data_IF_691377968992
#
_entry.id   IF_691377968992
#
_cell.length_a   1.000
_cell.length_b   1.000
_cell.length_c   1.000
_cell.angle_alpha   90.00
_cell.angle_beta   90.00
_cell.angle_gamma   90.00
#
_symmetry.space_group_name_H-M   'P 1'
#
loop_
_entity.id
_entity.type
_entity.pdbx_description
1 polymer ?
#
# COMPACT_ATOMS: atom_id res chain seq x y z
N UNK A 1 43.47 -39.22 19.44
CA UNK A 1 42.35 -39.95 19.64
C UNK A 1 41.04 -39.42 19.00
N UNK A 2 40.41 -40.40 18.43
CA UNK A 2 39.41 -40.43 17.42
C UNK A 2 38.31 -39.22 18.25
N UNK A 3 38.43 -39.41 20.08
CA UNK A 3 37.14 -38.45 20.44
C UNK A 3 37.88 -37.12 20.37
N UNK A 4 39.36 -36.46 20.06
CA UNK A 4 39.15 -35.03 19.68
C UNK A 4 39.05 -34.67 18.20
N UNK A 5 38.88 -35.51 17.19
CA UNK A 5 38.45 -35.44 15.91
C UNK A 5 36.83 -34.91 15.81
N UNK A 6 36.06 -35.72 16.76
CA UNK A 6 34.67 -35.71 16.79
C UNK A 6 34.44 -34.26 17.42
N UNK A 7 34.96 -34.15 18.59
CA UNK A 7 34.62 -32.67 18.94
C UNK A 7 35.66 -31.56 17.78
N UNK A 8 36.27 -31.82 17.29
CA UNK A 8 36.51 -30.50 16.12
C UNK A 8 35.70 -30.60 15.24
N UNK A 9 34.87 -31.46 14.75
CA UNK A 9 34.25 -31.55 14.07
C UNK A 9 32.76 -30.87 14.43
N UNK A 10 32.30 -31.30 15.53
CA UNK A 10 31.22 -30.60 16.05
C UNK A 10 31.03 -29.09 16.28
N UNK A 11 32.59 -28.31 16.69
CA UNK A 11 32.99 -27.33 16.45
C UNK A 11 32.38 -26.73 15.47
N UNK A 12 33.16 -27.27 13.84
CA UNK A 12 33.14 -26.81 12.90
C UNK A 12 32.10 -27.28 12.69
N UNK A 13 31.24 -27.52 12.43
CA UNK A 13 29.80 -27.92 12.64
C UNK A 13 29.39 -26.68 13.19
N UNK A 14 28.95 -26.60 14.16
CA UNK A 14 28.24 -25.43 15.00
C UNK A 14 28.95 -23.98 14.56
N UNK A 15 29.89 -23.95 14.03
CA UNK A 15 30.93 -23.15 13.24
C UNK A 15 30.17 -22.12 12.18
N UNK A 16 29.93 -23.14 11.29
CA UNK A 16 29.05 -23.31 10.14
C UNK A 16 28.14 -22.99 10.61
N UNK A 17 27.08 -23.67 11.01
CA UNK A 17 25.51 -23.66 11.29
C UNK A 17 25.32 -21.60 11.70
N UNK A 18 26.31 -21.81 12.41
CA UNK A 18 25.79 -20.25 13.14
C UNK A 18 26.21 -19.18 11.58
N UNK A 19 27.85 -18.88 11.17
CA UNK A 19 27.88 -18.14 10.15
C UNK A 19 26.70 -18.33 8.68
N UNK A 20 25.85 -19.60 8.59
CA UNK A 20 24.97 -19.69 7.77
C UNK A 20 23.66 -19.10 8.62
N UNK A 21 23.11 -19.22 9.33
CA UNK A 21 22.21 -18.64 10.52
C UNK A 21 22.01 -16.91 10.16
N UNK A 22 23.37 -16.26 10.30
CA UNK A 22 23.64 -15.11 10.60
C UNK A 22 23.76 -14.57 9.19
N UNK A 23 24.14 -15.07 8.33
CA UNK A 23 23.68 -14.79 6.72
C UNK A 23 22.70 -15.06 5.99
N UNK A 24 21.88 -15.41 6.98
CA UNK A 24 20.21 -15.75 6.08
C UNK A 24 19.20 -14.75 7.08
N UNK A 25 20.08 -14.51 8.46
CA UNK A 25 19.34 -13.25 8.86
C UNK A 25 19.86 -12.23 8.29
N UNK A 26 20.80 -11.76 7.96
CA UNK A 26 21.32 -10.65 7.23
C UNK A 26 20.70 -10.42 5.54
N UNK A 27 20.77 -11.62 4.92
CA UNK A 27 20.25 -11.68 3.75
C UNK A 27 18.10 -11.70 4.59
N UNK A 28 17.48 -11.36 5.25
CA UNK A 28 16.40 -11.54 5.55
C UNK A 28 15.91 -10.19 6.00
N UNK A 29 17.05 -9.20 6.67
CA UNK A 29 17.12 -8.21 7.18
C UNK A 29 17.16 -7.21 5.88
N UNK A 30 18.25 -7.18 4.98
CA UNK A 30 18.59 -6.50 3.92
C UNK A 30 17.36 -6.79 2.95
N UNK A 31 16.48 -7.92 2.87
CA UNK A 31 15.46 -8.01 2.61
C UNK A 31 14.09 -7.00 3.01
N UNK A 32 13.81 -7.12 4.51
CA UNK A 32 12.84 -6.08 5.13
C UNK A 32 13.53 -4.57 5.04
N UNK A 33 14.39 -4.25 5.12
CA UNK A 33 15.06 -2.91 4.67
C UNK A 33 15.08 -2.51 3.63
N UNK A 34 14.76 -3.21 2.35
CA UNK A 34 14.80 -2.72 0.87
C UNK A 34 13.24 -3.04 0.84
N UNK A 35 12.87 -3.42 1.27
CA UNK A 35 10.98 -3.17 1.53
C UNK A 35 10.94 -0.97 1.26
N UNK A 36 11.62 -0.88 -0.40
CA UNK A 36 11.02 0.80 -0.25
C UNK A 36 9.51 0.63 -0.11
N UNK A 37 9.30 1.98 0.33
CA UNK A 37 7.79 1.77 -0.12
C UNK A 37 7.10 2.33 -1.02
N UNK A 38 6.52 1.42 -1.84
CA UNK A 38 6.40 0.96 -3.17
C UNK A 38 5.52 2.79 -3.44
N UNK A 39 6.45 2.87 -4.33
CA UNK A 39 6.56 4.36 -5.36
C UNK A 39 4.43 4.64 -5.77
N UNK A 40 4.44 5.84 -5.80
CA UNK A 40 2.50 6.10 -6.44
C UNK A 40 2.08 5.40 -7.50
N UNK A 41 2.90 4.76 -8.18
CA UNK A 41 2.96 4.42 -9.32
C UNK A 41 2.36 3.02 -9.01
N UNK A 42 2.67 2.15 -7.93
CA UNK A 42 2.02 0.78 -6.91
C UNK A 42 0.57 0.86 -6.77
N UNK A 43 -0.16 1.84 -6.69
CA UNK A 43 -1.48 2.54 -6.91
C UNK A 43 -2.08 2.38 -8.27
N UNK A 44 -1.52 2.25 -8.83
CA UNK A 44 -1.91 2.13 -10.15
C UNK A 44 -1.61 0.99 -10.67
N UNK A 45 -0.88 0.08 -10.54
CA UNK A 45 -0.49 -1.33 -10.88
C UNK A 45 -1.55 -2.06 -10.17
N UNK A 46 -2.15 -3.62 -11.26
CA UNK A 46 -2.61 -4.93 -10.67
C UNK A 46 -2.19 -5.52 -9.54
N UNK A 47 -0.71 -5.52 -9.13
CA UNK A 47 -0.18 -6.14 -8.14
C UNK A 47 -0.89 -5.71 -6.85
N UNK A 48 -1.23 -6.75 -6.11
CA UNK A 48 -1.70 -6.32 -4.49
C UNK A 48 -1.35 -7.42 -3.86
N UNK A 49 -0.31 -8.44 -4.02
CA UNK A 49 0.61 -8.68 -3.07
C UNK A 49 0.94 -7.64 -1.52
N UNK A 50 1.20 -8.84 -0.39
CA UNK A 50 1.02 -7.45 1.19
C UNK A 50 2.91 -7.07 0.77
N UNK A 51 2.24 -6.18 1.16
CA UNK A 51 4.14 -4.82 1.22
C UNK A 51 3.85 -4.12 -0.26
N UNK A 52 3.32 -3.98 -1.33
CA UNK A 52 2.99 -3.50 -2.52
C UNK A 52 2.15 -2.34 -2.62
N UNK A 53 1.74 -1.64 -1.47
CA UNK A 53 1.15 -0.97 -1.41
C UNK A 53 1.83 0.71 -1.38
N UNK A 54 1.07 1.77 -2.16
CA UNK A 54 1.38 2.77 -1.62
C UNK A 54 1.38 3.40 0.10
N UNK A 55 2.40 3.74 0.62
CA UNK A 55 2.46 3.92 2.39
C UNK A 55 2.22 5.62 2.62
N UNK A 56 1.65 5.99 3.12
CA UNK A 56 1.80 7.35 3.81
C UNK A 56 1.61 7.52 5.32
N UNK A 57 2.65 8.54 5.65
CA UNK A 57 2.45 8.84 7.07
C UNK A 57 1.36 8.87 7.68
N UNK A 58 1.10 8.87 8.89
CA UNK A 58 -0.60 9.27 9.51
C UNK A 58 -1.53 8.52 8.63
N UNK A 59 -2.88 9.56 9.51
CA UNK A 59 -3.81 8.77 8.77
C UNK A 59 -4.80 9.33 7.93
N UNK A 60 -4.43 10.68 7.57
CA UNK A 60 -4.95 11.74 6.61
C UNK A 60 -3.53 12.01 6.00
N UNK A 61 -4.17 12.38 4.15
CA UNK A 61 -2.92 11.76 3.23
C UNK A 61 -3.92 12.34 1.77
N UNK A 62 -3.35 13.11 0.85
CA UNK A 62 -3.81 13.12 -0.17
C UNK A 62 -3.09 12.56 -1.70
N UNK A 63 -3.57 12.66 -2.65
CA UNK A 63 -2.99 11.84 -3.52
C UNK A 63 -3.73 12.75 -5.07
N UNK A 64 -2.78 12.77 -5.87
CA UNK A 64 -3.38 13.36 -7.30
C UNK A 64 -3.01 12.21 -8.50
N UNK A 65 -3.87 11.99 -9.04
CA UNK A 65 -4.04 11.21 -10.61
C UNK A 65 -4.23 12.22 -11.86
N UNK A 66 -2.96 11.76 -12.33
CA UNK A 66 -3.93 12.61 -13.86
C UNK A 66 -4.14 11.48 -14.33
N UNK A 67 -5.44 11.50 -15.66
CA UNK A 67 -5.94 10.15 -16.30
C UNK A 67 -5.67 10.34 -17.35
N UNK A 68 -5.37 9.53 -18.23
CA UNK A 68 -4.62 9.44 -19.27
C UNK A 68 -5.54 9.99 -20.24
N UNK A 69 -6.73 10.34 -20.17
CA UNK A 69 -7.50 11.09 -20.79
C UNK A 69 -8.64 11.45 -20.33
N UNK A 70 -9.42 12.64 -20.78
CA UNK A 70 -10.37 12.95 -19.91
C UNK A 70 -11.80 11.92 -20.03
N UNK A 71 -12.19 11.83 -18.86
CA UNK A 71 -13.34 10.98 -18.41
C UNK A 71 -14.49 11.56 -17.97
N UNK A 72 -15.58 11.50 -17.90
CA UNK A 72 -16.67 11.87 -16.94
C UNK A 72 -17.06 10.54 -15.82
N UNK A 73 -15.80 10.95 -14.84
CA UNK A 73 -16.56 9.49 -13.85
C UNK A 73 -17.83 9.11 -13.32
N UNK A 74 -18.09 7.86 -13.41
CA UNK A 74 -19.31 7.51 -12.75
C UNK A 74 -18.88 6.76 -11.36
N UNK A 75 -17.61 6.29 -11.30
CA UNK A 75 -17.31 5.12 -10.48
C UNK A 75 -15.85 5.05 -9.79
N UNK A 76 -15.51 4.88 -8.80
CA UNK A 76 -14.05 4.76 -8.95
C UNK A 76 -14.01 3.37 -7.29
N UNK A 77 -12.62 2.92 -7.27
CA UNK A 77 -12.49 1.38 -6.79
C UNK A 77 -11.18 1.60 -6.06
N UNK A 78 -11.36 1.37 -4.36
CA UNK A 78 -10.43 1.35 -3.66
C UNK A 78 -10.19 -0.47 -3.38
N UNK A 79 -8.84 -0.58 -3.54
CA UNK A 79 -8.91 -2.25 -3.23
C UNK A 79 -7.26 -2.31 -2.13
N UNK A 80 -7.61 -2.89 -1.44
CA UNK A 80 -6.94 -3.41 -0.14
C UNK A 80 -6.34 -4.45 0.07
N UNK A 81 -5.66 -5.74 0.50
CA UNK A 81 -5.16 -6.89 0.95
C UNK A 81 -6.46 -7.60 1.39
N UNK A 82 -6.86 -8.40 1.01
CA UNK A 82 -7.50 -9.30 1.91
C UNK A 82 -7.40 -9.70 3.44
N UNK A 83 -8.46 -9.59 4.56
CA UNK A 83 -7.87 -10.04 6.03
C UNK A 83 -7.08 -11.10 6.37
N UNK A 84 -7.83 -11.80 5.36
CA UNK A 84 -6.85 -13.65 5.51
C UNK A 84 -5.28 -13.62 4.78
N UNK A 85 -4.84 -12.35 4.40
CA UNK A 85 -3.28 -12.16 3.79
C UNK A 85 -2.71 -11.18 4.53
N UNK A 86 -3.45 -10.60 5.73
CA UNK A 86 -2.44 -10.03 6.62
C UNK A 86 -1.89 -10.34 7.49
N UNK A 87 -0.35 -10.23 7.42
CA UNK A 87 -0.13 -10.87 8.92
C UNK A 87 -0.26 -10.78 10.16
N UNK A 88 -0.78 -9.23 10.73
CA UNK A 88 -1.32 -9.04 11.79
C UNK A 88 -2.84 -9.74 11.87
N UNK A 89 -3.43 -10.47 10.79
CA UNK A 89 -4.71 -10.49 10.51
C UNK A 89 -5.73 -9.62 11.11
N UNK A 90 -5.29 -8.01 10.49
CA UNK A 90 -5.77 -6.89 11.20
C UNK A 90 -5.70 -5.93 9.46
N UNK A 91 -7.01 -5.16 9.32
CA UNK A 91 -6.23 -4.05 8.26
C UNK A 91 -6.02 -2.35 8.54
N UNK A 92 -5.84 -2.23 10.07
CA UNK A 92 -5.38 -1.14 10.82
C UNK A 92 -5.08 0.14 9.56
N UNK A 93 -4.22 -0.44 8.62
CA UNK A 93 -3.57 0.48 8.12
C UNK A 93 -4.12 0.78 6.77
N UNK A 94 -5.41 0.30 6.23
CA UNK A 94 -6.40 0.45 5.43
C UNK A 94 -6.74 1.49 5.36
N UNK A 95 -7.33 2.36 4.49
CA UNK A 95 -7.89 3.86 4.33
C UNK A 95 -9.44 3.57 5.06
N UNK A 96 -9.82 4.24 5.63
CA UNK A 96 -11.62 4.28 6.13
C UNK A 96 -12.07 5.26 5.34
N UNK A 97 -12.12 7.11 5.98
CA UNK A 97 -13.72 7.91 5.70
C UNK A 97 -12.53 8.48 4.76
N UNK A 98 -13.03 8.43 3.19
CA UNK A 98 -12.36 9.57 2.44
C UNK A 98 -12.94 10.44 1.23
N UNK A 99 -12.84 11.04 0.10
CA UNK A 99 -13.15 12.15 -0.55
C UNK A 99 -13.03 12.30 -1.96
N UNK A 100 -13.19 12.20 -2.99
CA UNK A 100 -13.12 12.30 -4.32
C UNK A 100 -13.08 13.93 -4.69
N UNK A 101 -12.40 14.34 -4.65
CA UNK A 101 -12.48 15.95 -5.99
C UNK A 101 -12.04 15.45 -7.52
N UNK A 102 -12.65 16.36 -8.47
CA UNK A 102 -12.45 16.43 -9.35
C UNK A 102 -12.11 17.70 -10.02
N UNK A 103 -10.76 18.06 -10.96
CA UNK A 103 -10.89 19.47 -11.62
C UNK A 103 -10.41 18.80 -13.08
N UNK A 104 -10.85 20.26 -13.86
CA UNK A 104 -11.23 19.96 -15.19
C UNK A 104 -9.43 21.11 -15.66
N UNK A 105 -8.77 21.06 -14.79
CA UNK A 105 -7.50 21.96 -15.71
C UNK A 105 -6.29 21.42 -14.59
N UNK A 106 -5.20 21.06 -15.30
CA UNK A 106 -4.27 20.91 -13.92
C UNK A 106 -3.55 22.35 -13.24
N UNK A 107 -3.74 23.01 -14.45
CA UNK A 107 -3.31 24.47 -13.70
C UNK A 107 -3.79 24.56 -12.07
N UNK A 108 -5.27 24.41 -12.05
CA UNK A 108 -5.76 24.58 -11.07
C UNK A 108 -4.85 24.07 -9.36
N UNK A 109 -4.62 23.14 -9.77
CA UNK A 109 -4.30 22.04 -8.95
C UNK A 109 -2.80 22.70 -8.27
N UNK A 110 -2.48 23.55 -8.60
CA UNK A 110 -1.16 24.63 -7.75
C UNK A 110 -1.89 25.07 -6.83
N UNK A 111 -3.07 26.20 -7.11
CA UNK A 111 -3.85 26.59 -6.15
C UNK A 111 -4.67 25.41 -5.28
N UNK A 112 -3.60 25.08 -3.85
CA UNK A 112 -4.67 24.25 -3.19
C UNK A 112 -5.77 24.95 -2.37
N UNK A 113 -5.98 26.03 -2.64
CA UNK A 113 -6.96 26.80 -1.76
C UNK A 113 -8.55 26.32 -2.51
N UNK A 114 -8.20 26.13 -3.82
CA UNK A 114 -9.38 25.55 -4.39
C UNK A 114 -9.49 24.57 -4.76
N UNK A 115 -10.55 23.94 -3.56
CA UNK A 115 -10.75 22.61 -3.64
C UNK A 115 -12.11 22.26 -4.87
N UNK A 116 -11.34 21.05 -5.26
CA UNK A 116 -11.99 20.96 -6.68
C UNK A 116 -13.70 20.55 -6.51
N UNK A 117 -14.52 20.36 -7.27
CA UNK A 117 -15.34 19.70 -6.82
C UNK A 117 -16.11 18.31 -6.13
N UNK A 118 -16.64 18.52 -4.86
CA UNK A 118 -16.54 17.66 -4.24
C UNK A 118 -17.45 16.01 -4.92
N UNK A 119 -17.19 15.17 -5.51
CA UNK A 119 -18.05 13.70 -5.72
C UNK A 119 -18.79 13.00 -4.83
N UNK A 120 -18.02 13.04 -3.53
CA UNK A 120 -18.47 12.36 -2.50
C UNK A 120 -18.16 12.25 -1.36
N UNK A 121 -18.71 11.76 0.00
CA UNK A 121 -17.70 11.08 0.67
C UNK A 121 -18.20 9.25 1.56
N UNK A 122 -17.30 8.70 1.43
CA UNK A 122 -17.51 7.44 1.30
C UNK A 122 -16.41 7.01 2.73
N UNK A 123 -17.01 5.88 3.18
CA UNK A 123 -16.43 5.12 3.80
C UNK A 123 -15.78 3.75 3.45
N UNK A 124 -14.69 3.32 3.42
CA UNK A 124 -14.04 2.08 3.15
C UNK A 124 -14.98 0.82 4.08
N UNK A 125 -15.17 -0.41 3.86
CA UNK A 125 -15.60 -1.13 4.88
C UNK A 125 -14.55 -2.37 4.51
N UNK A 126 -14.18 -2.55 5.85
CA UNK A 126 -12.90 -3.27 6.27
C UNK A 126 -13.67 -4.80 6.65
N UNK A 127 -15.16 -4.86 6.59
CA UNK A 127 -15.45 -6.21 6.88
C UNK A 127 -16.30 -6.85 5.25
N UNK A 128 -16.64 -5.76 4.13
CA UNK A 128 -17.03 -6.40 3.25
C UNK A 128 -15.80 -6.98 1.67
N UNK A 129 -16.20 -6.65 0.83
CA UNK A 129 -15.07 -7.43 -0.04
C UNK A 129 -14.21 -6.61 -0.17
N UNK A 130 -12.64 -7.45 -0.85
CA UNK A 130 -11.86 -6.71 -0.99
C UNK A 130 -11.52 -5.84 -1.52
N UNK A 131 -12.98 -5.79 -3.09
CA UNK A 131 -12.93 -4.86 -4.23
C UNK A 131 -14.07 -3.87 -3.81
N UNK A 132 -14.10 -2.85 -4.05
CA UNK A 132 -15.09 -1.61 -3.05
C UNK A 132 -14.94 -0.39 -4.33
N UNK A 133 -16.61 0.08 -4.53
CA UNK A 133 -16.18 1.02 -6.01
C UNK A 133 -17.34 2.23 -5.19
N UNK A 134 -16.36 3.31 -5.40
CA UNK A 134 -16.42 4.51 -4.42
C UNK A 134 -15.72 5.95 -5.32
N UNK A 135 -16.40 7.66 -4.76
CA UNK A 135 -15.45 8.32 -4.39
C UNK A 135 -14.26 8.95 -3.25
N UNK A 136 -13.22 8.89 -4.21
CA UNK A 136 -11.81 8.93 -3.26
C UNK A 136 -11.08 10.01 -3.02
N UNK A 137 -10.52 10.99 -1.37
CA UNK A 137 -9.46 11.03 -0.79
C UNK A 137 -9.11 11.08 0.65
N UNK A 138 -8.51 10.10 1.27
CA UNK A 138 -8.47 9.75 2.35
C UNK A 138 -8.18 10.85 3.72
N UNK A 139 -9.39 10.69 4.41
CA UNK A 139 -9.62 11.40 6.00
C UNK A 139 -9.30 10.46 7.00
N UNK A 140 -9.55 9.36 7.05
CA UNK A 140 -9.17 8.72 8.17
C UNK A 140 -8.52 7.35 7.50
N UNK A 141 -8.17 6.52 8.62
CA UNK A 141 -7.56 5.02 8.47
C UNK A 141 -8.44 4.13 9.70
N UNK A 142 -8.12 2.90 9.76
CA UNK A 142 -8.92 2.17 10.75
C UNK A 142 -8.02 1.99 11.96
N UNK A 143 -7.19 2.44 12.23
CA UNK A 143 -6.52 2.75 13.45
C UNK A 143 -4.82 2.19 13.32
N UNK A 144 -4.61 2.99 12.36
CA UNK A 144 -2.97 2.76 12.23
C UNK A 144 -2.33 3.98 12.18
N UNK A 145 -1.38 3.76 13.62
CA UNK A 145 -0.88 5.06 14.51
C UNK A 145 0.05 5.95 13.14
N UNK A 146 0.72 5.04 12.64
CA UNK A 146 2.25 5.68 11.57
C UNK A 146 1.98 5.80 10.68
N UNK A 147 0.60 5.37 10.11
CA UNK A 147 1.05 4.79 8.30
C UNK A 147 -0.63 4.49 7.42
N UNK A 148 -0.85 4.63 5.98
CA UNK A 148 -1.76 4.36 5.59
C UNK A 148 -1.49 3.63 4.40
N UNK A 149 -2.03 2.57 3.64
CA UNK A 149 -1.77 1.81 3.25
C UNK A 149 -2.77 1.80 1.72
N UNK A 150 -2.51 2.09 0.79
CA UNK A 150 -3.63 1.86 -0.39
C UNK A 150 -2.67 0.81 -1.52
N UNK A 151 -3.65 -0.16 -1.99
CA UNK A 151 -3.15 -0.98 -2.68
C UNK A 151 -3.43 -0.79 -4.18
N UNK A 152 -4.77 -0.27 -4.79
CA UNK A 152 -4.89 -0.25 -5.86
C UNK A 152 -5.80 0.74 -5.83
N UNK A 153 -6.15 1.87 -6.45
CA UNK A 153 -6.91 2.79 -6.83
C UNK A 153 -7.78 2.75 -8.60
N UNK A 154 -8.67 2.74 -8.92
CA UNK A 154 -9.00 2.53 -10.16
C UNK A 154 -10.21 3.61 -10.58
N UNK A 155 -9.75 4.95 -11.83
CA UNK A 155 -11.53 5.11 -11.65
C UNK A 155 -12.03 4.71 -12.92
N UNK A 156 -13.73 4.86 -13.23
CA UNK A 156 -14.29 4.54 -13.83
C UNK A 156 -15.33 5.52 -14.67
N UNK A 157 -15.53 5.34 -15.85
CA UNK A 157 -16.06 6.49 -16.60
C UNK A 157 -16.48 6.24 -17.85
N UNK A 158 -16.99 7.05 -18.15
CA UNK A 158 -17.06 7.40 -20.08
C UNK A 158 -16.18 8.10 -20.58
N UNK A 159 -15.69 7.99 -21.81
CA UNK A 159 -14.66 9.15 -22.51
C UNK A 159 -15.03 10.26 -22.61
N UNK A 160 -15.19 11.76 -22.44
CA UNK A 160 -15.52 12.96 -22.57
C UNK A 160 -14.96 13.01 -23.80
N UNK A 161 -16.19 13.82 -24.58
CA UNK A 161 -16.23 14.15 -26.04
C UNK A 161 -14.72 15.36 -26.12
N UNK A 162 -14.07 15.34 -27.44
CA UNK A 162 -12.93 15.95 -27.18
C UNK A 162 -13.12 17.41 -27.67
#
# INVERSE_FOLDING_TARGET
>A
SQAVLVKLLEKIINYLDFVLLSALLQMFLLRLMNQKSPDLCSLLQPDVHPGNCWAFRGSTGFLVIRLSMRVLPSAFTLEHIPKALAPSGTLHSAPRDFAVYVRERWRAFINLRERGKLLGTYTYDQDGDAVQTFAVSVLSNWGHEEYTCMYRFRVHGTPGDV
#
